data_IF_008898888714
#
_entry.id   IF_008898888714
#
_cell.length_a   1.000
_cell.length_b   1.000
_cell.length_c   1.000
_cell.angle_alpha   90.00
_cell.angle_beta   90.00
_cell.angle_gamma   90.00
#
_symmetry.space_group_name_H-M   'P 1'
#
loop_
_entity.id
_entity.type
_entity.pdbx_description
1 polymer ?
#
# COMPACT_ATOMS: atom_id res chain seq x y z
N UNK A 1 8.01 9.73 -45.44
CA UNK A 1 6.26 10.26 -45.20
C UNK A 1 5.42 8.90 -45.26
N UNK A 2 5.32 8.51 -43.73
CA UNK A 2 4.44 7.10 -44.04
C UNK A 2 3.26 7.66 -43.13
N UNK A 3 1.88 7.14 -43.37
CA UNK A 3 0.56 7.48 -43.23
C UNK A 3 0.55 7.08 -41.92
N UNK A 4 -0.28 7.71 -41.40
CA UNK A 4 -1.05 7.32 -39.62
C UNK A 4 -1.89 5.69 -40.06
N UNK A 5 -1.79 4.76 -38.66
CA UNK A 5 -2.75 3.76 -38.93
C UNK A 5 -3.13 4.27 -37.68
N UNK A 6 -4.86 4.80 -37.28
CA UNK A 6 -5.39 4.62 -36.28
C UNK A 6 -5.47 3.13 -35.59
N UNK A 7 -5.94 2.74 -34.67
CA UNK A 7 -6.65 1.24 -34.44
C UNK A 7 -6.99 1.62 -33.28
N UNK A 8 -8.22 1.91 -32.66
CA UNK A 8 -9.22 1.44 -31.51
C UNK A 8 -9.52 0.31 -31.77
N UNK A 9 -9.44 -0.40 -30.43
CA UNK A 9 -10.09 -1.51 -30.33
C UNK A 9 -10.27 -2.56 -29.25
N UNK A 10 -11.77 -1.97 -28.98
CA UNK A 10 -12.24 -2.18 -27.61
C UNK A 10 -13.06 -3.82 -27.90
N UNK A 11 -13.31 -4.97 -26.98
CA UNK A 11 -13.66 -5.58 -27.44
C UNK A 11 -14.86 -6.50 -26.34
N UNK A 12 -15.90 -6.27 -26.65
CA UNK A 12 -17.45 -6.86 -25.84
C UNK A 12 -17.40 -8.07 -26.18
N UNK A 13 -17.26 -9.26 -25.37
CA UNK A 13 -17.11 -10.64 -25.29
C UNK A 13 -18.62 -10.83 -24.41
N UNK A 14 -19.94 -11.03 -25.17
CA UNK A 14 -21.03 -11.76 -24.77
C UNK A 14 -20.56 -12.80 -25.05
N UNK A 15 -20.76 -14.06 -23.72
CA UNK A 15 -21.16 -15.18 -23.79
C UNK A 15 -21.47 -15.62 -22.62
N UNK A 16 -22.85 -16.50 -23.47
CA UNK A 16 -24.11 -16.87 -23.18
C UNK A 16 -23.74 -18.52 -22.29
N UNK A 17 -24.07 -18.61 -21.08
CA UNK A 17 -23.89 -20.18 -20.49
C UNK A 17 -25.83 -20.16 -20.07
N UNK A 18 -26.22 -21.19 -20.27
CA UNK A 18 -27.48 -21.29 -19.95
C UNK A 18 -27.40 -22.44 -18.66
N UNK A 19 -28.61 -22.56 -17.74
CA UNK A 19 -28.20 -23.40 -16.73
C UNK A 19 -28.45 -24.80 -16.73
N UNK A 20 -28.45 -25.63 -15.27
CA UNK A 20 -29.05 -26.49 -14.83
C UNK A 20 -28.65 -27.25 -14.00
N UNK A 21 -28.50 -27.31 -12.72
CA UNK A 21 -29.71 -27.02 -11.81
C UNK A 21 -29.74 -27.01 -10.43
N UNK A 22 -29.76 -26.34 -9.56
CA UNK A 22 -31.15 -25.96 -8.22
C UNK A 22 -30.49 -26.42 -7.57
N UNK A 23 -30.81 -25.94 -6.62
CA UNK A 23 -31.28 -26.06 -4.71
C UNK A 23 -31.99 -24.71 -4.29
N UNK A 24 -33.13 -24.98 -3.55
CA UNK A 24 -33.74 -23.40 -3.19
C UNK A 24 -33.74 -22.90 -2.15
N UNK A 25 -34.23 -21.68 -2.35
CA UNK A 25 -34.79 -20.68 -1.43
C UNK A 25 -34.45 -20.80 -0.04
N UNK A 26 -33.98 -19.49 0.57
CA UNK A 26 -34.86 -18.68 1.76
C UNK A 26 -33.87 -17.23 1.62
N UNK A 27 -34.56 -16.28 1.70
CA UNK A 27 -34.77 -15.28 2.09
C UNK A 27 -35.04 -14.51 3.93
N UNK A 28 -33.27 -14.58 4.42
CA UNK A 28 -33.62 -14.05 5.19
C UNK A 28 -32.48 -13.62 6.21
N UNK A 29 -32.14 -11.92 6.51
CA UNK A 29 -32.04 -11.31 7.44
C UNK A 29 -30.88 -10.71 6.69
N UNK A 30 -30.76 -9.06 6.97
CA UNK A 30 -30.16 -7.62 6.75
C UNK A 30 -29.18 -8.16 8.24
N UNK A 31 -27.67 -8.45 8.00
CA UNK A 31 -26.82 -8.23 9.21
C UNK A 31 -25.45 -7.88 8.25
N UNK A 32 -24.89 -6.81 8.39
CA UNK A 32 -23.72 -6.53 7.52
C UNK A 32 -22.55 -7.57 8.45
N UNK A 33 -22.28 -8.02 7.72
CA UNK A 33 -20.52 -9.08 9.00
C UNK A 33 -20.01 -8.09 8.86
N UNK A 34 -19.27 -7.61 10.35
CA UNK A 34 -18.05 -7.18 10.34
C UNK A 34 -16.79 -7.51 9.76
N UNK A 35 -16.06 -6.79 9.02
CA UNK A 35 -15.02 -7.28 8.51
C UNK A 35 -14.16 -8.11 9.51
N UNK A 36 -13.88 -9.39 8.63
CA UNK A 36 -13.38 -10.68 9.18
C UNK A 36 -11.66 -9.88 10.25
N UNK A 37 -11.99 -10.10 11.68
CA UNK A 37 -10.55 -9.75 12.23
C UNK A 37 -10.07 -11.10 12.15
N UNK A 38 -8.66 -11.17 11.36
CA UNK A 38 -7.60 -11.87 10.70
C UNK A 38 -6.84 -11.73 12.36
N UNK A 39 -6.90 -13.08 13.12
CA UNK A 39 -6.13 -13.25 14.33
C UNK A 39 -4.24 -13.03 13.45
N UNK A 40 -3.78 -12.57 14.34
CA UNK A 40 -2.21 -13.08 13.20
C UNK A 40 -1.85 -14.27 13.38
N UNK A 41 -1.43 -14.64 12.38
CA UNK A 41 -0.68 -15.67 12.81
C UNK A 41 0.98 -15.89 13.25
N UNK A 42 0.95 -16.32 14.38
CA UNK A 42 2.48 -15.70 14.98
C UNK A 42 3.73 -16.80 14.52
N UNK A 43 4.16 -16.93 13.55
CA UNK A 43 5.32 -16.72 13.09
C UNK A 43 5.90 -16.29 11.32
N UNK A 44 5.34 -14.81 11.49
CA UNK A 44 5.73 -14.06 10.25
C UNK A 44 6.84 -13.55 10.21
N UNK A 45 7.83 -14.05 10.23
CA UNK A 45 9.39 -12.86 10.20
C UNK A 45 9.37 -11.53 9.34
N UNK A 46 9.29 -10.09 10.01
CA UNK A 46 9.63 -9.38 9.39
C UNK A 46 10.61 -8.83 9.19
N UNK A 47 11.09 -8.51 8.01
CA UNK A 47 12.09 -7.39 7.92
C UNK A 47 12.35 -5.82 8.12
N UNK A 48 12.14 -5.71 9.54
CA UNK A 48 12.53 -4.74 10.00
C UNK A 48 13.64 -3.77 10.41
N UNK A 49 14.50 -4.14 9.75
CA UNK A 49 16.07 -3.50 9.92
C UNK A 49 16.36 -3.81 11.86
N UNK A 50 16.99 -2.53 12.31
CA UNK A 50 17.00 -2.51 14.10
C UNK A 50 16.13 -2.20 14.42
N UNK A 51 15.36 -2.10 14.12
CA UNK A 51 13.86 -1.14 14.70
C UNK A 51 13.72 -1.67 16.35
N UNK A 52 13.94 -1.06 17.59
CA UNK A 52 14.02 -1.60 18.34
C UNK A 52 12.45 -2.10 19.15
N UNK A 53 12.48 -2.98 19.67
CA UNK A 53 10.90 -3.70 20.08
C UNK A 53 10.12 -2.76 20.59
N UNK A 54 10.97 -2.10 21.24
CA UNK A 54 9.56 -1.22 22.25
C UNK A 54 9.27 -0.04 21.45
N UNK A 55 9.80 0.35 19.58
CA UNK A 55 9.31 1.13 18.88
C UNK A 55 8.30 0.06 18.36
N UNK A 56 8.24 -1.06 17.52
CA UNK A 56 7.54 -1.83 17.34
C UNK A 56 6.06 -1.93 17.83
N UNK A 57 6.10 -2.04 19.15
CA UNK A 57 5.37 -2.42 19.85
C UNK A 57 4.39 -1.15 20.02
N UNK A 58 5.01 0.44 20.14
CA UNK A 58 4.27 1.53 20.37
C UNK A 58 3.60 1.78 19.33
N UNK A 59 4.21 2.10 18.31
CA UNK A 59 3.91 2.84 16.86
C UNK A 59 3.85 1.77 15.56
N UNK A 60 3.82 0.18 15.56
CA UNK A 60 3.85 -0.41 14.65
C UNK A 60 2.67 -0.98 14.30
N UNK A 61 1.53 -1.05 13.38
CA UNK A 61 0.25 -2.42 13.21
C UNK A 61 1.15 -3.21 12.44
N UNK A 62 0.61 -3.65 12.29
CA UNK A 62 1.06 -4.97 11.58
C UNK A 62 1.16 -4.60 9.51
N UNK A 63 0.10 -3.61 8.97
CA UNK A 63 0.34 -3.15 7.87
C UNK A 63 1.48 -2.21 7.72
N UNK A 64 2.13 -1.56 8.59
CA UNK A 64 3.60 -0.75 8.55
C UNK A 64 4.37 -1.83 8.55
N UNK A 65 4.49 -3.46 9.35
CA UNK A 65 5.49 -4.01 9.25
C UNK A 65 5.47 -5.09 8.06
N UNK A 66 4.38 -5.00 7.33
CA UNK A 66 4.58 -5.41 5.95
C UNK A 66 5.19 -4.47 4.84
N UNK A 67 4.75 -3.36 4.85
CA UNK A 67 5.07 -2.35 4.04
C UNK A 67 6.84 -1.85 4.53
N UNK A 68 7.05 -2.03 5.35
CA UNK A 68 9.15 -1.63 5.82
C UNK A 68 9.74 -3.05 5.63
N UNK A 69 8.70 -4.13 5.30
CA UNK A 69 9.26 -5.68 4.81
C UNK A 69 9.39 -5.76 3.55
N UNK A 70 8.68 -5.13 2.55
CA UNK A 70 8.20 -4.86 1.43
C UNK A 70 9.69 -3.96 1.08
N UNK A 71 9.66 -2.84 1.55
CA UNK A 71 10.79 -1.70 1.41
C UNK A 71 11.90 -2.10 1.64
N UNK A 72 12.63 -2.67 2.27
CA UNK A 72 13.76 -3.25 3.28
C UNK A 72 14.12 -4.32 2.25
N UNK A 73 13.04 -5.33 1.66
CA UNK A 73 13.68 -6.38 0.61
C UNK A 73 13.58 -5.80 -0.94
N UNK A 74 13.32 -4.80 -0.93
CA UNK A 74 13.67 -3.74 -2.19
C UNK A 74 14.99 -3.40 -2.10
N UNK A 75 15.23 -2.41 -1.18
CA UNK A 75 16.50 -2.50 -0.53
C UNK A 75 17.57 -3.09 -1.30
N UNK A 76 17.64 -4.75 -0.14
CA UNK A 76 18.53 -5.17 -0.20
C UNK A 76 19.12 -6.10 -1.34
N UNK A 77 18.55 -5.25 -2.64
CA UNK A 77 18.43 -5.59 -4.05
C UNK A 77 18.91 -4.77 -4.92
N UNK A 78 20.26 -5.52 -5.80
CA UNK A 78 20.55 -4.37 -6.63
C UNK A 78 19.54 -3.99 -7.69
N UNK A 79 19.23 -2.71 -8.70
CA UNK A 79 18.07 -2.57 -9.38
C UNK A 79 18.97 -1.94 -10.52
N UNK A 80 18.61 -2.50 -12.04
CA UNK A 80 18.56 -1.42 -13.17
C UNK A 80 17.62 -0.54 -13.59
N UNK A 81 18.13 0.65 -13.88
CA UNK A 81 16.93 1.53 -13.85
C UNK A 81 17.48 2.25 -15.38
N UNK A 82 17.41 1.91 -16.73
CA UNK A 82 17.57 2.25 -17.85
C UNK A 82 19.14 1.85 -17.91
N UNK A 83 19.56 3.14 -18.39
CA UNK A 83 21.11 2.94 -18.10
C UNK A 83 21.96 3.20 -16.69
N UNK A 84 21.37 3.04 -15.43
CA UNK A 84 21.93 3.26 -14.58
C UNK A 84 22.10 2.28 -13.80
N UNK A 85 23.02 1.38 -13.00
CA UNK A 85 22.79 0.43 -12.20
C UNK A 85 22.75 0.87 -10.83
N UNK A 86 21.96 1.02 -9.96
CA UNK A 86 22.09 0.81 -8.28
C UNK A 86 22.24 -0.47 -7.45
N UNK A 87 23.78 -0.60 -6.70
CA UNK A 87 23.61 -1.61 -5.77
C UNK A 87 22.54 -1.49 -4.82
N UNK A 88 22.99 -2.81 -4.00
CA UNK A 88 21.63 -3.07 -2.59
C UNK A 88 22.25 -2.16 -1.86
N UNK A 89 21.30 -1.83 -0.94
CA UNK A 89 21.84 -0.54 0.59
C UNK A 89 21.44 -1.43 1.20
N UNK A 90 21.74 -0.67 3.09
CA UNK A 90 21.23 -1.14 3.81
C UNK A 90 19.63 -1.15 4.22
N UNK A 91 19.14 -1.51 5.11
CA UNK A 91 18.01 -1.58 5.71
C UNK A 91 17.58 -0.41 6.18
N UNK A 92 16.37 -0.44 6.16
CA UNK A 92 15.89 1.30 7.17
C UNK A 92 15.37 0.67 8.33
N UNK A 93 15.64 1.43 9.59
CA UNK A 93 14.82 1.17 10.86
C UNK A 93 13.35 2.18 10.70
N UNK A 94 12.37 1.62 11.45
CA UNK A 94 10.97 2.24 11.81
C UNK A 94 11.31 3.67 12.42
N UNK A 95 10.70 4.68 12.75
CA UNK A 95 10.71 5.77 13.47
C UNK A 95 9.52 6.20 13.68
N UNK A 96 8.89 6.30 14.95
CA UNK A 96 7.36 6.61 15.29
C UNK A 96 6.76 8.10 15.07
N UNK A 97 7.94 9.37 15.37
CA UNK A 97 7.79 10.31 14.45
C UNK A 97 7.45 10.76 12.80
N UNK A 98 8.33 9.83 11.83
CA UNK A 98 8.00 9.83 10.52
C UNK A 98 6.82 9.48 10.01
N UNK A 99 6.21 8.12 11.10
CA UNK A 99 5.10 7.35 10.83
C UNK A 99 3.90 8.82 11.30
N UNK A 100 3.88 9.16 12.58
CA UNK A 100 2.93 10.28 12.24
C UNK A 100 2.88 11.14 11.81
N UNK A 101 3.89 12.12 11.33
CA UNK A 101 3.93 12.87 9.96
C UNK A 101 3.49 12.81 8.98
N UNK A 102 3.93 11.45 8.48
CA UNK A 102 3.56 10.80 7.53
C UNK A 102 1.38 10.74 7.12
N UNK A 103 1.50 10.20 8.25
CA UNK A 103 -0.13 9.81 8.43
C UNK A 103 -0.87 11.28 8.49
N UNK A 104 -0.70 12.07 9.24
CA UNK A 104 -1.20 13.39 9.09
C UNK A 104 -1.53 14.19 7.65
N UNK A 105 -0.13 14.03 7.05
CA UNK A 105 0.03 14.40 5.78
C UNK A 105 -0.67 13.67 4.71
N UNK A 106 -1.07 12.50 5.20
CA UNK A 106 -1.83 11.46 3.90
C UNK A 106 -3.49 12.19 4.31
N UNK A 107 -3.62 12.16 5.78
CA UNK A 107 -5.04 12.86 5.88
C UNK A 107 -5.34 14.25 5.76
N UNK A 108 -4.38 15.16 5.82
CA UNK A 108 -4.49 16.77 5.19
C UNK A 108 -4.39 16.50 3.89
N UNK A 109 -4.44 15.55 2.93
CA UNK A 109 -4.23 15.28 1.52
C UNK A 109 -5.93 14.46 1.39
N UNK A 110 -6.33 13.41 1.94
CA UNK A 110 -7.70 13.24 2.05
C UNK A 110 -8.61 14.12 2.29
N UNK A 111 -8.62 14.83 3.30
CA UNK A 111 -9.31 15.97 3.97
C UNK A 111 -9.84 17.31 2.93
N UNK A 112 -8.63 17.81 2.30
CA UNK A 112 -8.67 18.71 1.47
C UNK A 112 -8.22 18.24 -0.37
N UNK A 113 -9.01 16.93 -0.60
CA UNK A 113 -9.13 16.78 -1.49
C UNK A 113 -7.58 16.69 -2.70
N UNK A 114 -6.50 16.61 -2.22
CA UNK A 114 -5.38 17.06 -3.06
C UNK A 114 -4.41 15.73 -3.13
N UNK A 115 -2.90 15.99 -3.44
CA UNK A 115 -2.01 14.73 -3.95
C UNK A 115 -1.15 15.77 -4.39
N UNK A 116 -0.08 16.22 -3.44
CA UNK A 116 1.57 16.81 -3.11
C UNK A 116 2.01 16.48 -2.01
N UNK A 117 3.07 16.85 -2.50
CA UNK A 117 4.49 16.78 -1.22
C UNK A 117 4.09 18.34 -0.44
N UNK A 118 3.34 18.96 -1.08
CA UNK A 118 3.61 20.11 -0.14
C UNK A 118 1.71 20.15 0.77
N UNK A 119 1.70 20.21 1.95
CA UNK A 119 0.80 20.50 2.83
C UNK A 119 -0.55 20.98 2.14
N UNK A 120 -1.28 21.63 2.55
CA UNK A 120 -2.61 22.45 2.48
C UNK A 120 -2.38 23.58 3.43
N UNK A 121 -1.23 23.51 4.21
CA UNK A 121 -0.36 24.22 5.20
C UNK A 121 0.58 25.36 4.44
N UNK A 122 0.81 24.59 3.28
CA UNK A 122 2.11 25.32 2.90
C UNK A 122 3.87 24.88 3.34
N UNK A 123 3.25 23.83 4.28
CA UNK A 123 4.88 23.32 4.44
C UNK A 123 5.33 21.83 3.53
N UNK A 124 6.71 22.15 3.28
CA UNK A 124 7.24 20.75 2.35
C UNK A 124 7.37 19.56 3.46
N UNK A 125 8.05 18.35 3.02
CA UNK A 125 7.90 17.11 3.43
C UNK A 125 9.07 17.48 4.24
N UNK A 126 10.41 18.29 4.31
CA UNK A 126 11.31 18.27 4.85
C UNK A 126 11.06 19.24 6.22
N UNK A 127 10.10 20.12 5.94
CA UNK A 127 9.60 21.04 7.23
C UNK A 127 8.52 20.57 8.50
N UNK A 128 8.33 18.91 7.94
CA UNK A 128 6.73 18.25 8.89
C UNK A 128 7.92 17.13 9.55
N UNK A 129 9.23 16.88 9.04
CA UNK A 129 10.00 16.15 10.18
C UNK A 129 10.49 16.77 11.29
N UNK A 130 10.59 18.18 11.10
CA UNK A 130 11.36 18.64 12.39
C UNK A 130 10.19 18.96 13.64
N UNK A 131 8.55 19.28 13.51
CA UNK A 131 7.89 19.20 13.93
C UNK A 131 7.52 18.34 15.38
#
# INVERSE_FOLDING_TARGET
>A
MALFLAACGGSSGSGSVSDSQAASQDESNLTQDPPATSTPDTTTSFNLGNTPQAVIDQCMSEADKEMLTQVNNARSQTRNCGADNYPAVAVLNWHCTLEDVAYEHSRDMGDHNFFSHTGSDGLQSADRVSN
#
